data_IF_533418964350
#
_entry.id   IF_533418964350
#
_cell.length_a   1.000
_cell.length_b   1.000
_cell.length_c   1.000
_cell.angle_alpha   90.00
_cell.angle_beta   90.00
_cell.angle_gamma   90.00
#
_symmetry.space_group_name_H-M   'P 1'
#
loop_
_entity.id
_entity.type
_entity.pdbx_description
1 polymer ?
#
# COMPACT_ATOMS: atom_id res chain seq x y z
N UNK A 1 0.79 -6.94 22.91
CA UNK A 1 0.91 -6.18 21.13
C UNK A 1 -0.74 -5.93 21.00
N UNK A 2 -0.96 -4.33 20.89
CA UNK A 2 -1.85 -4.17 20.62
C UNK A 2 -2.72 -4.44 19.19
N UNK A 3 -3.96 -5.08 18.97
CA UNK A 3 -4.20 -5.41 17.89
C UNK A 3 -4.83 -3.71 17.54
N UNK A 4 -3.93 -3.32 16.13
CA UNK A 4 -4.55 -1.81 16.10
C UNK A 4 -6.26 -2.22 15.20
N UNK A 5 -7.28 -1.72 15.86
CA UNK A 5 -8.25 -1.69 15.37
C UNK A 5 -9.07 -0.85 14.20
N UNK A 6 -8.92 -2.22 13.27
CA UNK A 6 -9.39 -1.90 11.57
C UNK A 6 -10.77 -0.68 11.71
N UNK A 7 -10.96 0.82 11.35
CA UNK A 7 -11.47 1.55 11.36
C UNK A 7 -12.32 1.83 10.49
N UNK A 8 -13.69 0.91 9.90
CA UNK A 8 -14.43 0.68 8.64
C UNK A 8 -14.72 2.19 8.01
N UNK A 9 -14.29 2.92 8.89
CA UNK A 9 -14.82 4.87 8.58
C UNK A 9 -13.81 5.02 8.15
N UNK A 10 -13.03 4.87 7.96
CA UNK A 10 -11.40 5.34 7.96
C UNK A 10 -11.31 5.60 6.18
N UNK A 11 -11.35 6.47 5.64
CA UNK A 11 -11.40 6.81 3.82
C UNK A 11 -10.17 6.34 3.32
N UNK A 12 -9.68 5.84 3.86
CA UNK A 12 -8.49 5.22 3.77
C UNK A 12 -7.78 3.80 3.96
N UNK A 13 -7.70 2.42 3.36
CA UNK A 13 -7.34 1.48 3.96
C UNK A 13 -5.31 1.59 3.94
N UNK A 14 -4.75 1.27 5.10
CA UNK A 14 -3.47 0.77 4.90
C UNK A 14 -2.54 0.05 4.86
N UNK A 15 -1.39 0.10 4.74
CA UNK A 15 -0.86 -1.16 4.26
C UNK A 15 0.93 -1.13 4.45
N UNK A 16 1.41 -2.04 5.00
CA UNK A 16 2.91 -2.49 5.17
C UNK A 16 3.00 -2.70 3.81
N UNK A 17 4.23 -2.48 3.10
CA UNK A 17 4.80 -3.36 1.93
C UNK A 17 6.89 -3.47 2.01
N UNK A 18 6.62 -4.59 1.78
CA UNK A 18 8.34 -4.85 1.49
C UNK A 18 8.05 -5.01 -0.32
N UNK A 19 10.01 -4.71 0.18
CA UNK A 19 10.25 -4.67 -1.71
C UNK A 19 11.06 -5.81 -1.67
N UNK A 20 11.68 -6.46 -2.99
CA UNK A 20 12.29 -6.94 -3.80
C UNK A 20 14.02 -7.33 -2.70
N UNK A 21 14.06 -5.69 -2.75
CA UNK A 21 15.36 -5.73 -2.06
C UNK A 21 15.62 -5.53 -0.59
N UNK A 22 14.55 -6.02 0.08
CA UNK A 22 14.36 -6.06 1.40
C UNK A 22 14.23 -4.86 2.29
N UNK A 23 14.18 -3.17 1.68
CA UNK A 23 13.38 -2.32 2.17
C UNK A 23 12.23 -2.27 2.49
N UNK A 24 11.99 -2.07 3.76
CA UNK A 24 9.90 -1.80 3.61
C UNK A 24 9.57 -0.30 3.97
N UNK A 25 8.02 -0.01 3.36
CA UNK A 25 7.78 1.35 3.56
C UNK A 25 6.46 0.77 4.62
N UNK A 26 5.85 1.82 5.56
CA UNK A 26 4.86 1.25 6.45
C UNK A 26 4.04 2.54 6.02
N UNK A 27 2.64 2.04 6.86
CA UNK A 27 1.30 3.33 6.46
C UNK A 27 0.78 3.96 5.07
N UNK A 28 1.57 3.24 3.94
CA UNK A 28 0.71 3.51 2.56
C UNK A 28 -0.38 3.36 2.93
N UNK A 29 -1.15 4.56 1.98
CA UNK A 29 -2.66 4.98 2.21
C UNK A 29 -3.19 4.26 0.92
N UNK A 30 -3.98 3.74 0.94
CA UNK A 30 -5.03 3.18 -0.63
C UNK A 30 -6.22 4.15 -0.16
N UNK A 31 -6.87 4.91 -1.20
CA UNK A 31 -8.25 5.81 -0.62
C UNK A 31 -9.21 3.79 -1.10
N UNK A 32 -10.42 3.99 -0.06
CA UNK A 32 -11.17 2.84 -0.08
C UNK A 32 -12.25 2.79 -1.14
N UNK A 33 -12.51 3.51 -2.19
CA UNK A 33 -12.80 4.12 -3.20
C UNK A 33 -12.32 3.10 -4.21
N UNK A 34 -11.21 2.69 -4.02
CA UNK A 34 -10.35 2.18 -5.26
C UNK A 34 -10.79 0.75 -5.01
N UNK A 35 -11.23 -0.27 -3.63
CA UNK A 35 -11.66 -1.36 -3.86
C UNK A 35 -13.21 -1.96 -4.50
N UNK A 36 -12.98 -2.55 -5.41
CA UNK A 36 -14.60 -3.11 -5.94
C UNK A 36 -15.01 -3.97 -5.19
N UNK A 37 -16.31 -4.56 -5.09
CA UNK A 37 -16.55 -5.71 -3.92
C UNK A 37 -15.84 -7.31 -4.73
N UNK A 38 -15.74 -7.31 -5.74
CA UNK A 38 -14.95 -8.56 -6.38
C UNK A 38 -13.66 -8.45 -6.68
N UNK A 39 -13.07 -7.40 -6.62
CA UNK A 39 -11.58 -7.36 -6.67
C UNK A 39 -11.04 -7.78 -5.66
N UNK A 40 -9.52 -7.94 -6.06
CA UNK A 40 -8.65 -8.86 -5.18
C UNK A 40 -7.95 -7.35 -4.27
N UNK A 41 -7.84 -6.87 -3.22
CA UNK A 41 -7.60 -5.89 -2.09
C UNK A 41 -6.20 -5.89 -2.51
N UNK A 42 -5.80 -7.07 -2.52
CA UNK A 42 -3.81 -6.98 -2.06
C UNK A 42 -3.77 -6.48 -3.90
N UNK A 43 -4.02 -6.96 -4.88
CA UNK A 43 -3.99 -6.22 -5.83
C UNK A 43 -4.29 -5.05 -6.88
N UNK A 44 -5.27 -4.42 -6.18
CA UNK A 44 -5.98 -3.12 -6.30
C UNK A 44 -4.29 -2.20 -5.58
N UNK A 45 -4.11 -2.64 -4.32
CA UNK A 45 -3.61 -1.99 -3.34
C UNK A 45 -1.71 -1.93 -3.73
N UNK A 46 -1.72 -3.46 -4.31
CA UNK A 46 -0.15 -3.34 -4.97
C UNK A 46 -0.49 -2.13 -6.16
N UNK A 47 -1.56 -2.25 -7.27
CA UNK A 47 -0.84 -1.52 -8.37
C UNK A 47 -1.46 -0.26 -7.88
N UNK A 48 -1.69 0.08 -6.89
CA UNK A 48 -1.95 1.96 -6.37
C UNK A 48 -0.93 2.31 -6.05
N UNK A 49 -0.24 1.77 -5.18
CA UNK A 49 1.10 1.86 -4.40
C UNK A 49 2.37 1.74 -4.88
N UNK A 50 2.57 1.05 -6.07
CA UNK A 50 3.31 0.57 -7.19
C UNK A 50 3.01 2.31 -7.81
N UNK A 51 2.17 2.55 -8.91
CA UNK A 51 1.90 4.29 -9.33
C UNK A 51 2.45 5.40 -8.32
N UNK A 52 2.02 5.10 -6.88
CA UNK A 52 2.55 6.09 -6.26
C UNK A 52 4.29 6.29 -5.98
N UNK A 53 4.50 4.94 -6.21
CA UNK A 53 6.43 5.23 -5.93
C UNK A 53 7.01 5.27 -7.65
N UNK A 54 6.18 5.17 -8.09
CA UNK A 54 6.90 5.93 -9.52
C UNK A 54 6.50 7.29 -9.47
N UNK A 55 5.17 8.08 -9.33
CA UNK A 55 5.56 9.42 -8.97
C UNK A 55 6.36 10.33 -7.67
N UNK A 56 6.74 9.13 -7.15
CA UNK A 56 7.36 9.68 -5.93
C UNK A 56 9.30 9.44 -6.30
N UNK A 57 9.23 8.41 -6.77
CA UNK A 57 10.57 8.22 -8.03
C UNK A 57 10.86 9.72 -9.27
N UNK A 58 9.58 9.87 -9.29
CA UNK A 58 9.94 11.26 -10.79
C UNK A 58 10.57 12.42 -10.03
N UNK A 59 9.40 12.45 -8.86
CA UNK A 59 9.72 14.01 -7.81
C UNK A 59 10.86 13.92 -6.88
N UNK A 60 11.58 12.73 -6.46
CA UNK A 60 12.61 12.38 -6.03
C UNK A 60 13.85 11.81 -6.31
N UNK A 61 13.84 10.70 -7.57
CA UNK A 61 14.74 10.99 -8.32
C UNK A 61 15.51 9.30 -7.53
N UNK A 62 14.71 9.34 -6.62
CA UNK A 62 14.59 7.95 -5.97
C UNK A 62 13.75 6.73 -6.84
N UNK A 63 13.92 5.62 -7.42
CA UNK A 63 12.82 4.78 -7.66
C UNK A 63 13.16 3.98 -6.80
N UNK A 64 11.93 3.21 -6.55
CA UNK A 64 11.66 1.94 -5.12
C UNK A 64 11.41 0.83 -6.40
N UNK A 65 12.08 -0.10 -6.03
CA UNK A 65 12.11 -1.77 -6.66
C UNK A 65 10.87 -2.37 -6.61
N UNK A 66 10.59 -3.37 -7.10
CA UNK A 66 9.20 -4.33 -7.21
C UNK A 66 8.38 -4.70 -5.68
N UNK A 67 7.39 -4.77 -5.30
CA UNK A 67 7.01 -4.94 -4.40
C UNK A 67 6.90 -6.70 -4.24
N UNK A 68 7.53 -6.99 -3.16
CA UNK A 68 7.63 -8.52 -2.87
C UNK A 68 6.22 -8.71 -2.25
N UNK A 69 5.71 -8.12 -0.79
CA UNK A 69 5.00 -8.32 -0.01
C UNK A 69 4.15 -6.90 -0.14
N UNK A 70 2.66 -7.19 0.29
CA UNK A 70 1.77 -6.22 0.83
C UNK A 70 1.10 -6.73 2.03
N UNK A 71 1.02 -5.82 2.84
CA UNK A 71 0.02 -6.16 4.39
C UNK A 71 -0.89 -5.55 4.74
N UNK A 72 -2.18 -5.59 5.05
CA UNK A 72 -3.18 -4.91 5.24
C UNK A 72 -2.88 -4.50 6.70
N UNK A 73 -2.98 -3.39 7.19
CA UNK A 73 -2.49 -3.08 8.50
C UNK A 73 -4.22 -2.91 9.45
N UNK A 74 -4.77 -3.04 9.93
CA UNK A 74 -5.87 -3.59 10.39
C UNK A 74 -6.26 -4.63 10.73
#
# INVERSE_FOLDING_TARGET
>A
MAKKKFNPNSAFAIFNVTYQDGAQTSNRKVPIDKFGQFDDEEDVARAFIEAQDREIADKSGRPRGPIKAIERVG
#
